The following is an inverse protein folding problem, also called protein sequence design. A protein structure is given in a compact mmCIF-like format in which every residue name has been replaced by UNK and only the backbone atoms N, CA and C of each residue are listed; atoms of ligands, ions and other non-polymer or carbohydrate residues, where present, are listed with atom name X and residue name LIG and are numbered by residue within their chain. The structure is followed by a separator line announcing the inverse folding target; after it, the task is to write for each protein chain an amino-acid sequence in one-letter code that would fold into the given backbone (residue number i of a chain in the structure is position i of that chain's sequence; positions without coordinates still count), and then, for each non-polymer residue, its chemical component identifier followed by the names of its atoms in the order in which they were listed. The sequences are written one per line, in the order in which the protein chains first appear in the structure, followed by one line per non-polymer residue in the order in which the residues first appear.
data_IF_565120869263
#
_entry.id   IF_565120869263
#
_cell.length_a   1.000
_cell.length_b   1.000
_cell.length_c   1.000
_cell.angle_alpha   90.00
_cell.angle_beta   90.00
_cell.angle_gamma   90.00
#
_symmetry.space_group_name_H-M   'P 1'
#
loop_
_entity.id
_entity.type
_entity.pdbx_description
1 polymer ?
#
# COMPACT_ATOMS: atom_id res chain seq x y z
N UNK A 1 -43.15 6.51 -38.68
CA UNK A 1 -42.19 5.54 -37.83
C UNK A 1 -41.75 6.33 -36.43
N UNK A 2 -42.84 5.57 -35.46
CA UNK A 2 -42.73 5.45 -34.09
C UNK A 2 -41.04 5.46 -33.25
N UNK A 3 -41.10 6.28 -32.29
CA UNK A 3 -40.34 6.71 -30.99
C UNK A 3 -41.21 5.41 -30.36
N UNK A 4 -40.79 4.52 -29.74
CA UNK A 4 -41.50 3.84 -28.59
C UNK A 4 -40.57 3.75 -27.48
N UNK A 5 -40.74 4.66 -26.28
CA UNK A 5 -40.56 4.89 -24.69
C UNK A 5 -39.89 3.53 -24.32
N UNK A 6 -38.96 3.73 -23.37
CA UNK A 6 -38.06 3.18 -22.20
C UNK A 6 -39.29 3.57 -21.39
N UNK A 7 -39.54 2.95 -20.53
CA UNK A 7 -40.28 3.75 -19.67
C UNK A 7 -39.83 3.78 -17.98
N UNK A 8 -39.43 4.93 -17.53
CA UNK A 8 -38.99 5.33 -16.16
C UNK A 8 -39.99 4.30 -15.24
N UNK A 9 -39.05 3.63 -14.38
CA UNK A 9 -39.57 2.85 -13.23
C UNK A 9 -39.37 3.47 -12.48
N UNK A 10 -40.11 4.37 -11.19
CA UNK A 10 -40.54 5.40 -10.67
C UNK A 10 -39.99 4.53 -9.50
N UNK A 11 -39.33 5.02 -8.21
CA UNK A 11 -38.78 4.91 -7.14
C UNK A 11 -39.19 5.10 -6.33
N UNK A 12 -40.35 4.25 -5.88
CA UNK A 12 -41.06 4.36 -4.30
C UNK A 12 -40.20 4.21 -3.18
N UNK A 13 -39.88 5.54 -2.65
CA UNK A 13 -39.26 5.81 -1.20
C UNK A 13 -40.55 4.99 0.04
N UNK A 14 -39.51 3.99 0.39
CA UNK A 14 -39.79 3.46 1.79
C UNK A 14 -38.33 3.07 2.47
N UNK A 15 -37.65 4.13 2.66
CA UNK A 15 -36.46 3.93 3.32
C UNK A 15 -37.14 2.68 5.26
N UNK A 16 -37.43 1.63 5.51
CA UNK A 16 -38.01 1.73 6.35
C UNK A 16 -36.73 -0.04 6.29
N UNK A 17 -35.74 0.45 7.66
CA UNK A 17 -35.69 -0.60 8.35
C UNK A 17 -34.46 -2.12 7.45
N UNK A 18 -33.55 -1.72 7.04
CA UNK A 18 -32.88 -2.51 6.97
C UNK A 18 -31.62 -3.15 8.30
N UNK A 19 -31.88 -3.76 9.22
CA UNK A 19 -31.61 -4.78 10.18
C UNK A 19 -30.21 -5.09 9.55
N UNK A 20 -29.12 -4.74 9.85
CA UNK A 20 -27.94 -5.63 9.46
C UNK A 20 -27.51 -6.61 10.37
N UNK A 21 -28.39 -7.61 9.81
CA UNK A 21 -27.56 -9.64 10.33
C UNK A 21 -26.21 -9.70 10.10
N UNK A 22 -25.28 -9.18 10.86
CA UNK A 22 -23.85 -10.05 10.77
C UNK A 22 -24.11 -11.22 10.94
N UNK A 23 -24.07 -12.13 10.04
CA UNK A 23 -24.36 -13.14 9.15
C UNK A 23 -23.05 -13.82 8.89
N UNK A 24 -21.64 -13.78 9.16
CA UNK A 24 -20.36 -13.96 9.49
C UNK A 24 -20.78 -15.80 8.87
N UNK A 25 -21.46 -16.04 8.00
CA UNK A 25 -21.39 -17.29 7.05
C UNK A 25 -20.68 -16.84 6.25
N UNK A 26 -19.33 -18.10 5.86
CA UNK A 26 -19.01 -18.12 4.54
C UNK A 26 -19.80 -18.27 3.25
N UNK A 27 -20.58 -17.96 2.68
CA UNK A 27 -20.95 -18.66 1.46
C UNK A 27 -20.11 -19.61 0.94
N UNK A 28 -20.51 -21.03 0.84
CA UNK A 28 -19.70 -22.49 0.14
C UNK A 28 -20.24 -22.59 -1.40
N UNK A 29 -19.76 -22.78 -1.95
CA UNK A 29 -20.55 -23.42 -3.22
C UNK A 29 -20.83 -24.59 -2.89
N UNK A 30 -21.79 -25.20 -3.28
CA UNK A 30 -22.25 -26.53 -3.39
C UNK A 30 -21.27 -27.44 -4.46
N UNK A 31 -20.34 -28.62 -3.92
CA UNK A 31 -19.71 -29.51 -4.63
C UNK A 31 -20.49 -30.61 -5.21
N UNK A 32 -20.68 -30.46 -6.52
CA UNK A 32 -21.23 -31.63 -7.64
C UNK A 32 -20.29 -31.85 -8.15
N UNK A 33 -20.26 -33.49 -8.67
CA UNK A 33 -19.57 -34.23 -8.97
C UNK A 33 -19.24 -33.95 -10.70
N UNK A 34 -18.60 -33.99 -11.39
CA UNK A 34 -18.02 -34.40 -12.67
C UNK A 34 -19.45 -34.81 -13.52
N UNK A 35 -19.76 -34.16 -14.39
CA UNK A 35 -20.88 -35.16 -14.86
C UNK A 35 -20.19 -36.38 -15.76
N UNK A 36 -20.66 -37.16 -16.40
CA UNK A 36 -20.17 -38.69 -16.64
C UNK A 36 -20.61 -38.83 -17.82
N UNK A 37 -20.96 -37.55 -18.76
CA UNK A 37 -21.38 -37.79 -19.80
C UNK A 37 -21.28 -36.52 -20.72
N UNK A 38 -21.14 -36.71 -22.03
CA UNK A 38 -21.44 -35.17 -23.02
C UNK A 38 -22.88 -34.62 -23.04
N UNK A 39 -23.65 -35.54 -22.46
CA UNK A 39 -25.09 -34.10 -22.29
C UNK A 39 -24.83 -33.63 -20.98
N UNK A 40 -24.91 -34.31 -20.36
CA UNK A 40 -24.56 -34.06 -18.83
C UNK A 40 -24.27 -32.52 -19.05
N UNK A 41 -22.85 -32.45 -19.12
CA UNK A 41 -22.13 -31.71 -19.44
C UNK A 41 -22.72 -30.32 -20.22
N UNK A 42 -23.84 -30.74 -21.54
CA UNK A 42 -24.38 -29.26 -21.84
C UNK A 42 -25.10 -28.87 -21.18
N UNK A 43 -25.83 -30.06 -20.29
CA UNK A 43 -27.37 -29.52 -19.33
C UNK A 43 -26.93 -28.91 -17.94
N UNK A 44 -25.32 -28.67 -17.91
CA UNK A 44 -24.45 -27.82 -17.02
C UNK A 44 -24.04 -26.37 -17.33
N UNK A 45 -23.99 -26.46 -18.35
CA UNK A 45 -23.21 -25.55 -18.85
C UNK A 45 -24.00 -23.77 -18.89
N UNK A 46 -24.85 -23.94 -18.62
CA UNK A 46 -25.99 -22.85 -18.26
C UNK A 46 -26.14 -22.58 -16.91
N UNK A 47 -25.80 -23.24 -16.11
CA UNK A 47 -25.73 -23.13 -14.64
C UNK A 47 -23.93 -22.59 -14.33
N UNK A 48 -23.24 -23.03 -14.90
CA UNK A 48 -21.75 -22.51 -14.98
C UNK A 48 -21.65 -20.90 -15.29
N UNK A 49 -21.91 -21.01 -16.60
CA UNK A 49 -22.02 -19.66 -17.26
C UNK A 49 -22.84 -18.12 -16.00
N UNK A 50 -24.24 -18.98 -16.06
CA UNK A 50 -24.79 -17.74 -14.72
C UNK A 50 -23.46 -17.72 -13.07
N UNK A 51 -23.29 -18.80 -12.77
CA UNK A 51 -22.24 -18.53 -11.22
C UNK A 51 -20.96 -17.88 -12.20
N UNK A 52 -19.98 -18.32 -13.06
CA UNK A 52 -19.18 -17.39 -13.17
C UNK A 52 -19.43 -15.95 -13.76
N UNK A 53 -21.12 -15.32 -14.10
CA UNK A 53 -21.35 -14.23 -14.52
C UNK A 53 -21.27 -13.69 -13.19
N UNK A 54 -22.26 -14.08 -12.21
CA UNK A 54 -22.87 -13.57 -11.02
C UNK A 54 -21.12 -13.39 -10.31
N UNK A 55 -20.27 -13.72 -10.08
CA UNK A 55 -18.94 -14.09 -9.59
C UNK A 55 -17.83 -12.88 -10.25
N UNK A 56 -18.26 -12.97 -11.72
CA UNK A 56 -17.61 -11.37 -12.42
C UNK A 56 -18.26 -10.20 -12.05
N UNK A 57 -19.81 -10.02 -11.48
CA UNK A 57 -20.07 -8.97 -11.19
C UNK A 57 -20.12 -9.07 -9.67
N UNK A 58 -19.74 -10.01 -8.81
CA UNK A 58 -19.21 -9.61 -7.25
C UNK A 58 -18.09 -8.56 -7.17
N UNK A 59 -17.30 -9.27 -8.46
CA UNK A 59 -16.17 -9.33 -8.45
C UNK A 59 -16.04 -7.56 -8.85
N UNK A 60 -16.48 -7.56 -10.34
CA UNK A 60 -16.70 -5.73 -10.39
C UNK A 60 -17.20 -4.40 -9.31
N UNK A 61 -18.15 -5.38 -8.32
CA UNK A 61 -18.96 -4.64 -7.34
C UNK A 61 -17.55 -4.29 -6.39
N UNK A 62 -17.14 -5.14 -5.39
CA UNK A 62 -16.25 -5.68 -5.00
C UNK A 62 -15.02 -4.51 -4.95
N UNK A 63 -14.48 -4.46 -6.33
CA UNK A 63 -13.68 -3.82 -7.02
C UNK A 63 -14.16 -2.16 -7.10
N UNK A 64 -15.14 -1.87 -7.67
CA UNK A 64 -15.64 -0.42 -7.53
C UNK A 64 -15.26 0.27 -6.46
N UNK A 65 -15.57 -0.63 -4.96
CA UNK A 65 -15.98 0.06 -4.14
C UNK A 65 -14.73 -0.69 -2.69
N UNK A 66 -13.92 -0.90 -3.69
CA UNK A 66 -12.85 -1.02 -2.57
C UNK A 66 -11.30 -0.12 -2.40
N UNK A 67 -11.43 0.58 -1.10
CA UNK A 67 -11.17 1.65 -0.50
C UNK A 67 -9.98 0.92 0.64
N UNK A 68 -10.09 0.03 1.29
CA UNK A 68 -9.85 -0.54 2.86
C UNK A 68 -8.38 -1.30 3.18
N UNK A 69 -7.43 -1.51 1.48
CA UNK A 69 -6.26 -1.90 1.09
C UNK A 69 -5.21 -1.54 0.33
N UNK A 70 -3.93 -1.29 0.61
CA UNK A 70 -3.26 -0.36 -0.58
C UNK A 70 -2.34 -1.46 -1.57
N UNK A 71 -3.92 -1.68 -2.83
CA UNK A 71 -3.77 -2.70 -3.81
C UNK A 71 -3.92 -1.58 -4.77
N UNK A 72 -3.71 -1.74 -5.80
CA UNK A 72 -4.28 -1.62 -7.19
C UNK A 72 -5.14 -2.50 -7.74
N UNK A 73 -6.24 -1.96 -7.69
CA UNK A 73 -7.41 -2.71 -8.59
C UNK A 73 -7.56 -2.47 -10.20
N UNK A 74 -6.36 -1.84 -10.32
CA UNK A 74 -6.45 -1.58 -12.32
C UNK A 74 -5.18 -1.75 -12.38
N UNK A 75 -5.16 -3.22 -12.67
CA UNK A 75 -4.51 -4.00 -13.75
C UNK A 75 -4.98 -4.13 -14.89
N UNK A 76 -4.25 -3.55 -16.16
CA UNK A 76 -3.96 -3.61 -17.34
C UNK A 76 -3.14 -5.26 -17.68
N UNK A 77 -3.53 -6.07 -18.03
CA UNK A 77 -2.56 -7.20 -18.96
C UNK A 77 -2.40 -6.98 -20.25
N UNK A 78 -3.30 -5.93 -21.05
CA UNK A 78 -2.59 -5.61 -22.38
C UNK A 78 -2.31 -6.80 -23.05
N UNK A 79 -0.83 -6.82 -23.63
CA UNK A 79 0.25 -7.41 -24.61
C UNK A 79 0.39 -9.21 -24.10
N UNK A 80 0.07 -8.83 -22.28
CA UNK A 80 0.14 -10.38 -22.04
C UNK A 80 -0.64 -11.56 -22.03
N UNK A 81 -2.09 -10.79 -22.71
CA UNK A 81 -3.15 -11.64 -22.31
C UNK A 81 -2.94 -13.02 -22.90
N UNK A 82 -2.02 -13.29 -24.26
CA UNK A 82 -1.98 -14.21 -25.26
C UNK A 82 -1.12 -14.86 -24.43
N UNK A 83 -0.65 -15.24 -23.55
CA UNK A 83 0.69 -15.64 -22.51
C UNK A 83 -0.65 -16.73 -22.04
N UNK A 84 -1.52 -16.54 -21.55
CA UNK A 84 -2.55 -17.13 -20.76
C UNK A 84 -2.80 -18.56 -20.68
N UNK A 85 -2.68 -19.10 -22.28
CA UNK A 85 -3.08 -20.22 -22.47
C UNK A 85 -1.67 -21.23 -22.60
N UNK A 86 -0.60 -20.83 -22.05
CA UNK A 86 0.77 -21.47 -21.69
C UNK A 86 0.98 -21.74 -20.20
N UNK A 87 1.20 -23.27 -20.05
CA UNK A 87 1.74 -23.71 -18.44
C UNK A 87 3.33 -22.84 -18.42
N UNK A 88 3.28 -21.70 -17.99
CA UNK A 88 4.69 -21.13 -17.56
C UNK A 88 5.24 -21.45 -16.31
N UNK A 89 6.18 -22.40 -16.01
CA UNK A 89 6.91 -22.42 -14.71
C UNK A 89 8.43 -21.63 -14.72
N UNK A 90 8.70 -21.12 -13.68
CA UNK A 90 9.68 -20.34 -13.46
C UNK A 90 10.52 -21.40 -12.86
N UNK A 91 10.71 -22.76 -12.42
CA UNK A 91 10.90 -23.67 -11.44
C UNK A 91 12.45 -23.82 -10.75
N UNK A 92 12.81 -23.40 -9.57
CA UNK A 92 14.64 -23.25 -9.47
C UNK A 92 14.88 -22.21 -9.53
N UNK A 93 16.31 -21.46 -9.65
CA UNK A 93 17.12 -20.85 -9.24
C UNK A 93 17.07 -19.63 -10.56
N UNK A 94 16.68 -18.55 -9.95
CA UNK A 94 16.83 -17.27 -10.89
C UNK A 94 17.77 -17.56 -12.05
N UNK A 95 19.22 -17.38 -11.46
CA UNK A 95 20.61 -17.21 -12.15
C UNK A 95 21.02 -18.59 -12.87
N UNK A 96 20.63 -19.79 -12.57
CA UNK A 96 20.67 -20.94 -13.39
C UNK A 96 20.32 -21.32 -14.13
N UNK A 97 20.60 -22.09 -15.39
CA UNK A 97 19.91 -22.73 -16.71
C UNK A 97 18.55 -23.66 -16.24
N UNK A 98 17.36 -23.56 -16.75
CA UNK A 98 16.63 -24.03 -16.58
C UNK A 98 16.39 -25.58 -17.39
N UNK A 99 15.91 -26.52 -16.90
CA UNK A 99 15.45 -27.97 -17.78
C UNK A 99 14.33 -27.98 -18.39
N UNK A 100 13.66 -26.89 -17.33
CA UNK A 100 11.90 -27.11 -18.40
C UNK A 100 11.83 -25.35 -19.16
N UNK A 101 11.36 -25.84 -20.31
CA UNK A 101 11.92 -25.08 -21.94
C UNK A 101 10.04 -23.87 -21.42
N UNK A 102 9.64 -24.06 -20.78
CA UNK A 102 8.47 -23.39 -20.87
C UNK A 102 8.14 -21.78 -19.79
N UNK A 103 9.38 -21.24 -19.86
CA UNK A 103 9.42 -20.11 -18.73
C UNK A 103 9.61 -18.86 -18.98
N UNK A 104 9.40 -17.88 -17.76
CA UNK A 104 9.85 -16.31 -18.16
C UNK A 104 10.76 -15.94 -17.34
N UNK A 105 12.16 -16.47 -17.32
CA UNK A 105 13.18 -15.93 -16.45
C UNK A 105 14.04 -14.99 -17.02
N UNK A 106 13.62 -14.65 -18.07
CA UNK A 106 14.62 -13.58 -19.12
C UNK A 106 14.04 -12.41 -18.87
N UNK A 107 12.52 -12.37 -18.16
CA UNK A 107 11.96 -11.16 -17.84
C UNK A 107 11.51 -10.89 -16.73
N UNK A 108 12.24 -12.12 -15.77
CA UNK A 108 12.86 -12.14 -14.41
C UNK A 108 13.66 -11.31 -14.21
N UNK A 109 14.83 -12.09 -14.78
CA UNK A 109 15.85 -10.74 -14.71
C UNK A 109 16.04 -9.75 -14.77
N UNK A 110 15.05 -9.32 -15.78
CA UNK A 110 15.15 -8.07 -16.31
C UNK A 110 14.78 -6.83 -15.31
N UNK A 111 13.48 -7.72 -14.58
CA UNK A 111 12.84 -7.27 -13.66
C UNK A 111 13.71 -7.19 -12.04
N UNK A 112 14.78 -7.89 -11.81
CA UNK A 112 15.55 -7.87 -10.79
C UNK A 112 16.49 -6.97 -10.94
N UNK A 113 17.13 -6.64 -12.31
CA UNK A 113 17.78 -5.94 -13.10
C UNK A 113 17.43 -4.36 -12.64
N UNK A 114 16.25 -3.73 -13.20
CA UNK A 114 15.98 -2.62 -13.05
C UNK A 114 15.86 -2.36 -11.41
N UNK A 115 15.49 -3.23 -10.87
CA UNK A 115 15.33 -2.95 -8.90
C UNK A 115 16.70 -2.80 -8.71
N UNK A 116 17.49 -3.27 -9.03
CA UNK A 116 18.82 -3.84 -8.37
C UNK A 116 19.61 -2.13 -8.88
N UNK A 117 19.12 -1.83 -9.65
CA UNK A 117 19.67 -0.67 -10.46
C UNK A 117 19.12 0.78 -10.00
N UNK A 118 17.88 0.55 -9.79
CA UNK A 118 16.96 1.28 -8.63
C UNK A 118 17.41 1.48 -7.65
N UNK A 119 18.31 0.62 -6.74
CA UNK A 119 18.78 0.92 -5.34
C UNK A 119 19.89 1.05 -5.42
N UNK A 120 20.78 1.31 -6.51
CA UNK A 120 21.85 1.12 -6.44
C UNK A 120 23.21 0.19 -5.93
N UNK A 121 22.42 -0.92 -6.54
CA UNK A 121 22.98 -2.55 -6.20
C UNK A 121 24.00 -2.65 -7.21
N UNK A 122 25.38 -2.44 -7.11
CA UNK A 122 25.64 -2.74 -7.95
C UNK A 122 25.96 -3.84 -8.87
N UNK A 123 26.24 -3.97 -10.64
CA UNK A 123 25.81 -5.33 -11.52
C UNK A 123 26.08 -6.08 -11.26
N UNK A 124 25.84 -7.24 -10.83
CA UNK A 124 25.79 -8.83 -10.95
C UNK A 124 26.60 -9.34 -9.69
N UNK A 125 25.92 -8.26 -8.12
CA UNK A 125 26.00 -8.51 -7.46
C UNK A 125 24.88 -8.26 -6.10
N UNK A 126 23.91 -9.29 -6.57
CA UNK A 126 22.68 -9.38 -6.51
C UNK A 126 22.06 -11.08 -6.19
N UNK A 127 21.46 -11.18 -5.54
CA UNK A 127 20.56 -12.33 -5.77
C UNK A 127 19.09 -11.78 -5.24
N UNK A 128 17.98 -12.35 -6.17
CA UNK A 128 17.05 -12.40 -5.68
C UNK A 128 15.71 -12.82 -6.69
N UNK A 129 14.52 -12.84 -6.43
CA UNK A 129 13.81 -13.91 -7.23
C UNK A 129 12.02 -13.14 -6.83
N UNK A 130 11.26 -13.45 -7.71
CA UNK A 130 9.58 -12.62 -7.77
C UNK A 130 8.94 -14.00 -6.44
N UNK A 131 8.39 -13.17 -5.78
CA UNK A 131 7.64 -13.76 -4.67
C UNK A 131 6.25 -13.84 -4.79
N UNK A 132 5.55 -14.44 -4.41
CA UNK A 132 3.87 -14.82 -4.38
C UNK A 132 3.32 -13.63 -3.90
N UNK A 133 3.98 -12.86 -2.68
CA UNK A 133 4.06 -11.82 -1.97
C UNK A 133 4.79 -11.42 -0.94
N UNK A 134 4.60 -10.14 -0.50
CA UNK A 134 5.04 -9.60 0.47
C UNK A 134 5.92 -10.24 1.98
N UNK A 135 4.35 -11.54 2.44
CA UNK A 135 4.85 -12.04 3.18
C UNK A 135 6.15 -13.37 2.74
N UNK A 136 6.14 -13.30 1.70
CA UNK A 136 6.73 -14.54 1.18
C UNK A 136 8.75 -13.94 1.10
N UNK A 137 8.55 -12.48 0.48
CA UNK A 137 9.49 -11.65 0.56
C UNK A 137 10.01 -11.43 2.13
N UNK A 138 9.61 -11.26 2.86
CA UNK A 138 9.71 -10.72 4.55
C UNK A 138 10.66 -11.95 5.04
N UNK A 139 9.77 -13.47 4.59
CA UNK A 139 10.44 -14.97 5.03
C UNK A 139 11.65 -14.83 4.67
N UNK A 140 12.20 -14.67 3.28
CA UNK A 140 13.29 -14.56 2.59
C UNK A 140 13.95 -13.95 2.64
N UNK A 141 13.84 -12.65 2.76
CA UNK A 141 14.45 -11.46 3.29
C UNK A 141 15.28 -11.81 4.83
N UNK A 142 14.19 -12.40 5.83
CA UNK A 142 14.60 -12.38 6.78
C UNK A 142 15.53 -14.14 7.08
N UNK A 143 15.35 -14.90 6.68
CA UNK A 143 15.87 -16.32 6.44
C UNK A 143 17.14 -16.27 6.51
N UNK A 144 17.96 -14.89 5.39
CA UNK A 144 19.40 -14.57 5.12
C UNK A 144 20.04 -14.16 6.31
N UNK A 145 19.18 -13.45 7.40
CA UNK A 145 19.99 -13.09 8.63
C UNK A 145 20.63 -14.65 9.46
N UNK A 146 19.99 -16.14 8.97
CA UNK A 146 21.15 -16.88 9.60
C UNK A 146 22.51 -16.89 9.41
N UNK A 147 23.07 -15.95 8.68
CA UNK A 147 24.76 -15.90 9.01
C UNK A 147 24.89 -15.15 10.14
N UNK A 148 23.49 -14.97 10.91
CA UNK A 148 24.16 -14.53 12.56
C UNK A 148 23.10 -15.56 13.29
N UNK A 149 23.57 -17.11 13.31
CA UNK A 149 22.61 -17.58 14.08
C UNK A 149 22.31 -17.82 15.39
N UNK A 150 23.32 -16.79 16.58
CA UNK A 150 22.34 -16.37 17.98
C UNK A 150 21.89 -14.99 17.57
N UNK A 151 21.64 -14.45 16.30
CA UNK A 151 20.97 -13.52 16.11
C UNK A 151 19.45 -13.00 16.58
N UNK A 152 19.38 -12.12 17.43
CA UNK A 152 18.12 -11.52 17.23
C UNK A 152 17.29 -10.38 16.53
N UNK A 153 15.73 -10.87 16.30
CA UNK A 153 15.56 -10.34 15.47
C UNK A 153 14.80 -8.45 16.34
N UNK A 154 14.99 -8.25 15.87
CA UNK A 154 14.45 -6.59 15.96
C UNK A 154 13.42 -5.81 15.40
N UNK A 155 12.18 -5.73 15.53
CA UNK A 155 11.32 -5.33 14.52
C UNK A 155 9.88 -4.11 15.72
N UNK A 156 9.82 -3.34 14.73
CA UNK A 156 8.55 -1.92 15.44
C UNK A 156 7.60 -2.78 15.65
N UNK A 157 6.40 -2.84 16.54
CA UNK A 157 5.67 -3.07 16.99
C UNK A 157 4.35 -2.91 15.64
N UNK A 158 4.48 -1.78 15.04
CA UNK A 158 3.61 -1.86 13.94
C UNK A 158 4.47 -2.36 12.45
N UNK A 159 5.26 -3.07 12.76
CA UNK A 159 5.79 -4.22 11.82
C UNK A 159 4.08 -4.49 11.22
N UNK A 160 4.97 -5.62 9.86
CA UNK A 160 3.76 -6.04 9.38
C UNK A 160 3.31 -7.27 10.14
N UNK A 161 2.62 -8.43 9.98
CA UNK A 161 2.21 -9.21 11.30
C UNK A 161 3.28 -10.58 10.28
N UNK A 162 3.79 -11.03 9.19
CA UNK A 162 4.84 -11.28 8.47
C UNK A 162 5.79 -11.48 9.47
N UNK A 163 6.11 -10.31 9.76
CA UNK A 163 7.83 -10.49 10.85
C UNK A 163 7.70 -11.45 11.51
N UNK A 164 6.65 -11.05 12.43
CA UNK A 164 6.56 -12.31 13.72
C UNK A 164 6.20 -13.60 13.49
N UNK A 165 5.10 -13.48 12.72
CA UNK A 165 5.51 -15.39 11.83
C UNK A 165 6.45 -15.80 11.28
N UNK A 166 7.52 -14.86 10.71
CA UNK A 166 8.39 -15.63 10.52
C UNK A 166 9.62 -16.15 11.37
N UNK A 167 9.94 -15.06 12.64
CA UNK A 167 10.66 -15.28 14.08
C UNK A 167 9.95 -16.58 14.39
N UNK A 168 8.68 -16.82 14.58
CA UNK A 168 7.98 -17.80 15.06
C UNK A 168 8.50 -19.36 14.48
N UNK A 169 7.91 -18.95 12.89
CA UNK A 169 8.48 -20.18 12.17
C UNK A 169 10.03 -20.83 12.34
N UNK A 170 11.05 -19.59 12.37
CA UNK A 170 12.10 -19.92 12.70
C UNK A 170 13.30 -20.09 13.95
N UNK A 171 12.38 -20.10 14.90
CA UNK A 171 12.37 -20.32 16.16
C UNK A 171 13.18 -19.54 16.84
N UNK A 172 13.39 -17.72 16.29
CA UNK A 172 14.32 -17.13 16.42
C UNK A 172 13.96 -15.95 17.37
N UNK A 173 14.18 -15.67 18.46
CA UNK A 173 13.84 -14.62 19.27
C UNK A 173 13.30 -13.03 18.92
N UNK A 174 12.29 -12.62 18.67
CA UNK A 174 12.13 -11.02 18.33
C UNK A 174 12.02 -10.55 19.62
N UNK A 175 12.50 -9.45 19.57
CA UNK A 175 12.03 -8.29 20.73
C UNK A 175 11.23 -7.25 19.47
N UNK A 176 10.22 -7.07 20.37
CA UNK A 176 9.44 -5.88 19.43
C UNK A 176 10.01 -4.55 20.17
N UNK A 177 10.25 -3.67 18.98
CA UNK A 177 10.39 -2.11 19.58
C UNK A 177 9.25 -1.33 19.32
N UNK A 178 8.83 -0.18 20.42
CA UNK A 178 7.95 0.63 20.55
C UNK A 178 7.81 1.24 19.44
N UNK A 179 6.65 2.10 18.61
CA UNK A 179 6.57 3.18 18.15
C UNK A 179 6.25 4.54 18.53
N UNK A 180 6.10 5.31 17.76
CA UNK A 180 5.86 6.77 18.12
C UNK A 180 4.22 6.55 17.36
N UNK A 181 3.59 7.83 17.32
CA UNK A 181 2.31 7.63 17.68
C UNK A 181 1.91 7.78 15.91
N UNK A 182 2.55 8.07 15.36
CA UNK A 182 2.86 7.99 13.74
C UNK A 182 3.20 6.77 12.95
N UNK A 183 3.92 6.08 14.28
CA UNK A 183 3.76 4.47 13.60
C UNK A 183 5.83 4.04 12.83
N UNK A 184 6.12 4.70 13.42
CA UNK A 184 8.01 5.11 13.19
C UNK A 184 8.20 4.10 14.52
N UNK A 185 9.54 3.59 14.44
CA UNK A 185 10.27 2.59 15.23
C UNK A 185 10.49 4.06 16.44
N UNK A 186 10.44 3.62 17.68
CA UNK A 186 11.08 4.70 18.65
C UNK A 186 12.78 4.04 18.66
N UNK A 187 13.55 5.19 17.91
CA UNK A 187 15.24 4.59 18.56
C UNK A 187 15.52 4.61 19.40
N UNK A 188 15.13 5.06 20.67
CA UNK A 188 15.27 5.67 22.37
C UNK A 188 15.31 3.92 22.62
N UNK A 189 14.08 3.63 21.97
CA UNK A 189 13.53 1.98 23.11
C UNK A 189 14.66 0.70 22.26
N UNK A 190 14.85 1.24 20.77
CA UNK A 190 15.74 0.52 19.83
C UNK A 190 16.92 0.49 20.51
N UNK A 191 17.67 1.43 20.95
CA UNK A 191 18.99 1.04 21.31
C UNK A 191 19.17 0.84 23.08
N UNK A 192 18.01 1.39 23.78
CA UNK A 192 18.21 0.36 25.11
C UNK A 192 17.83 -1.36 24.56
N UNK A 193 17.04 -1.88 23.77
CA UNK A 193 16.67 -3.08 23.67
C UNK A 193 17.88 -3.82 23.11
N UNK A 194 19.03 -2.71 22.11
CA UNK A 194 19.99 -3.30 21.61
C UNK A 194 21.02 -3.76 22.93
N UNK A 195 21.00 -3.10 23.83
CA UNK A 195 22.27 -2.38 24.98
C UNK A 195 22.02 -3.99 26.49
N UNK A 196 20.52 -3.95 25.97
CA UNK A 196 20.05 -5.35 27.35
C UNK A 196 20.75 -6.53 26.46
N UNK A 197 21.03 -6.33 25.04
CA UNK A 197 21.57 -7.74 24.41
C UNK A 197 22.81 -7.81 23.60
N UNK A 198 23.67 -6.73 24.16
CA UNK A 198 24.97 -6.18 23.00
C UNK A 198 25.95 -7.19 22.92
N UNK A 199 25.56 -8.86 23.61
CA UNK A 199 26.42 -10.06 23.15
C UNK A 199 26.01 -10.68 21.93
N UNK A 200 24.91 -10.80 21.09
CA UNK A 200 23.91 -11.10 20.01
C UNK A 200 23.81 -10.52 19.08
N UNK A 201 24.04 -11.29 18.07
CA UNK A 201 24.44 -10.04 16.50
C UNK A 201 22.61 -9.54 16.57
N UNK A 202 22.07 -8.48 16.26
CA UNK A 202 20.98 -8.25 15.30
C UNK A 202 20.51 -8.25 14.16
N UNK A 203 19.44 -8.86 13.86
CA UNK A 203 18.50 -9.23 12.89
C UNK A 203 17.79 -7.62 13.18
N UNK A 204 17.66 -6.88 11.83
CA UNK A 204 16.60 -5.43 12.24
C UNK A 204 15.67 -5.56 11.10
N UNK A 205 14.03 -5.26 11.45
CA UNK A 205 13.03 -5.43 10.57
C UNK A 205 13.04 -3.80 10.10
N UNK A 206 13.49 -3.50 9.16
CA UNK A 206 13.00 -1.43 9.03
C UNK A 206 11.84 -1.52 8.10
N UNK A 207 10.83 -0.60 8.77
CA UNK A 207 9.80 -0.35 7.46
C UNK A 207 9.80 0.70 7.09
N UNK A 208 9.87 0.38 5.73
CA UNK A 208 9.50 1.21 4.51
C UNK A 208 7.66 1.60 4.28
N UNK A 209 7.49 1.70 5.18
CA UNK A 209 6.08 1.99 5.24
C UNK A 209 5.01 0.91 5.88
N UNK A 210 4.89 1.64 7.18
CA UNK A 210 4.07 0.34 8.14
C UNK A 210 2.68 0.09 7.33
N UNK A 211 2.13 -1.00 7.45
CA UNK A 211 0.47 -1.59 7.02
C UNK A 211 -0.58 -0.35 7.49
N UNK A 212 -0.37 -0.02 8.50
CA UNK A 212 -1.80 0.77 9.10
C UNK A 212 -1.87 1.93 8.35
N UNK A 213 -0.40 2.84 9.16
CA UNK A 213 -0.03 4.47 9.05
C UNK A 213 0.81 4.50 8.12
N UNK A 214 1.60 3.67 7.45
CA UNK A 214 2.52 4.18 6.30
C UNK A 214 4.00 4.63 6.50
N UNK A 215 4.19 4.58 7.93
CA UNK A 215 5.28 5.33 8.49
C UNK A 215 6.58 4.73 7.73
N UNK A 216 7.60 5.65 7.56
CA UNK A 216 9.05 5.15 7.43
C UNK A 216 9.74 5.19 8.60
N UNK A 217 10.42 4.13 9.13
CA UNK A 217 11.42 4.30 9.99
C UNK A 217 12.82 4.55 9.14
N UNK A 218 13.30 5.32 9.69
CA UNK A 218 14.43 5.94 9.34
C UNK A 218 16.06 5.64 9.45
N UNK A 219 16.06 4.98 8.35
CA UNK A 219 17.39 3.98 8.08
C UNK A 219 18.66 4.33 8.29
N UNK A 220 18.58 6.13 8.34
CA UNK A 220 20.24 6.30 9.03
C UNK A 220 20.09 6.03 10.08
N UNK A 221 19.03 6.60 10.95
CA UNK A 221 19.30 6.56 12.39
C UNK A 221 19.72 5.44 13.38
N UNK A 222 18.51 4.64 12.38
CA UNK A 222 18.77 3.16 12.93
C UNK A 222 20.38 2.52 12.93
N UNK A 223 21.22 2.49 11.71
CA UNK A 223 22.27 2.58 11.45
C UNK A 223 22.92 2.71 12.08
N UNK A 224 23.18 4.10 12.82
CA UNK A 224 23.72 5.16 13.69
C UNK A 224 23.45 4.81 15.24
N UNK A 225 22.24 4.15 15.23
CA UNK A 225 22.20 3.68 16.17
C UNK A 225 22.63 2.51 17.22
N UNK A 226 22.89 1.94 15.57
CA UNK A 226 23.75 -0.31 15.61
C UNK A 226 25.26 0.51 15.95
N UNK A 227 25.61 1.40 15.26
CA UNK A 227 27.07 1.50 15.24
C UNK A 227 27.57 1.97 16.44
N UNK A 228 26.72 2.91 17.30
CA UNK A 228 26.77 3.47 18.61
C UNK A 228 26.56 2.51 19.53
N UNK A 229 26.07 1.44 19.58
CA UNK A 229 25.65 0.29 20.58
C UNK A 229 26.84 -0.71 20.09
N UNK A 230 28.14 -0.29 19.33
CA UNK A 230 29.01 -1.88 18.86
C UNK A 230 28.51 -2.76 18.37
N UNK A 231 27.64 -2.51 17.59
CA UNK A 231 27.19 -3.85 16.47
C UNK A 231 28.06 -3.81 15.20
N UNK A 232 28.99 -2.71 14.99
CA UNK A 232 29.33 -3.02 13.77
C UNK A 232 30.16 -4.22 13.53
N UNK A 233 29.57 -4.81 12.27
CA UNK A 233 29.82 -5.94 11.57
C UNK A 233 29.00 -7.26 12.11
N UNK A 234 28.34 -6.62 13.00
CA UNK A 234 27.42 -8.28 13.80
C UNK A 234 25.54 -7.58 13.66
N UNK A 235 25.73 -7.00 12.42
CA UNK A 235 24.27 -6.91 12.43
C UNK A 235 23.75 -7.25 10.83
N UNK A 236 22.53 -7.46 10.44
CA UNK A 236 21.72 -7.30 9.39
C UNK A 236 20.56 -6.42 8.93
N UNK A 237 20.17 -5.91 8.11
CA UNK A 237 19.16 -5.08 7.91
C UNK A 237 18.49 -5.81 7.35
N UNK A 238 16.54 -5.99 7.13
CA UNK A 238 15.72 -6.40 6.15
C UNK A 238 14.91 -5.22 6.13
N UNK A 239 14.68 -4.99 4.83
CA UNK A 239 13.65 -3.54 4.41
C UNK A 239 12.26 -4.05 4.11
N UNK A 240 11.67 -3.94 4.82
CA UNK A 240 9.89 -4.47 4.68
C UNK A 240 9.49 -2.77 4.11
N UNK A 241 9.62 -2.87 2.56
CA UNK A 241 9.32 -2.21 1.77
C UNK A 241 8.17 -2.60 0.79
N UNK A 242 7.12 -3.18 1.56
CA UNK A 242 5.92 -3.99 0.87
C UNK A 242 5.25 -3.05 -0.64
N UNK A 243 4.98 -2.05 0.29
CA UNK A 243 3.86 -0.98 -0.28
C UNK A 243 5.11 0.31 -1.09
N UNK A 244 5.75 1.39 0.22
CA UNK A 244 6.13 2.30 -0.06
C UNK A 244 7.55 2.29 -0.82
N UNK A 245 8.24 0.95 -0.55
CA UNK A 245 9.65 0.59 -1.51
C UNK A 245 9.85 1.12 -2.95
N UNK A 246 8.01 0.84 -3.45
CA UNK A 246 8.16 1.14 -5.23
C UNK A 246 7.69 2.64 -5.58
N UNK A 247 7.83 3.20 -4.04
CA UNK A 247 7.18 4.52 -3.97
C UNK A 247 8.46 5.68 -3.65
N UNK A 248 9.23 5.49 -2.85
CA UNK A 248 10.46 6.13 -2.34
C UNK A 248 11.40 7.09 -3.20
N UNK A 249 11.73 5.66 -4.48
CA UNK A 249 12.56 5.84 -5.40
C UNK A 249 12.38 7.39 -6.31
N UNK A 250 10.93 7.83 -6.07
CA UNK A 250 10.29 8.14 -7.19
C UNK A 250 9.72 10.05 -6.37
N UNK A 251 10.09 10.30 -4.93
CA UNK A 251 9.36 11.01 -4.22
C UNK A 251 11.12 11.94 -4.00
N UNK A 252 11.33 13.23 -5.21
CA UNK A 252 12.22 13.88 -4.96
C UNK A 252 13.16 14.27 -3.68
N UNK A 253 12.16 14.38 -2.18
CA UNK A 253 12.83 15.09 -1.29
C UNK A 253 12.38 13.68 0.08
N UNK A 254 12.16 12.39 -0.74
CA UNK A 254 12.46 11.34 0.39
C UNK A 254 13.78 10.48 0.93
N UNK A 255 13.87 10.36 2.01
CA UNK A 255 15.11 9.53 2.26
C UNK A 255 15.32 8.03 1.16
N UNK A 256 16.69 8.52 0.56
CA UNK A 256 17.04 7.44 -0.27
C UNK A 256 17.32 6.28 0.36
N UNK A 257 17.02 5.07 -0.45
CA UNK A 257 16.70 3.60 -0.18
C UNK A 257 17.64 3.16 -0.70
N UNK A 258 19.18 2.84 -0.62
CA UNK A 258 20.07 2.59 -1.40
C UNK A 258 20.99 1.39 -0.42
N UNK A 259 21.67 0.16 -1.19
CA UNK A 259 22.41 -0.94 -0.80
C UNK A 259 23.66 -0.45 -1.00
N UNK A 260 23.75 0.85 -0.72
CA UNK A 260 25.18 1.85 -0.59
C UNK A 260 25.48 1.78 1.39
N UNK A 261 24.08 1.28 1.66
CA UNK A 261 24.37 1.54 2.84
C UNK A 261 24.01 0.19 3.66
N UNK A 262 24.58 -0.43 4.23
CA UNK A 262 24.86 -1.89 4.86
C UNK A 262 23.16 -2.55 5.19
N UNK A 263 22.51 -2.65 4.09
CA UNK A 263 21.17 -3.26 4.11
C UNK A 263 21.85 -4.42 3.97
N UNK A 264 20.88 -5.38 4.04
CA UNK A 264 21.20 -7.24 3.88
C UNK A 264 20.18 -7.27 2.21
N UNK A 265 18.83 -7.19 2.76
CA UNK A 265 17.99 -7.51 2.22
C UNK A 265 16.57 -6.55 1.97
N UNK A 266 15.92 -6.78 0.59
CA UNK A 266 14.62 -5.75 0.35
C UNK A 266 13.36 -6.38 0.18
N UNK A 267 12.38 -6.30 0.45
CA UNK A 267 11.17 -7.17 0.03
C UNK A 267 10.14 -5.67 -0.63
N UNK A 268 9.53 -5.76 -1.90
CA UNK A 268 8.81 -5.27 -2.28
C UNK A 268 7.43 -5.98 -2.63
N UNK A 269 5.78 -5.50 -2.77
CA UNK A 269 5.02 -6.20 -3.34
C UNK A 269 4.69 -5.67 -4.39
N UNK A 270 5.00 -6.43 -5.88
CA UNK A 270 4.12 -6.39 -7.26
C UNK A 270 2.87 -5.79 -7.25
N UNK A 271 1.55 -6.94 -6.49
CA UNK A 271 0.35 -6.23 -6.54
C UNK A 271 -0.16 -5.08 -5.72
N UNK A 272 0.86 -4.48 -4.86
CA UNK A 272 0.58 -3.02 -3.93
C UNK A 272 0.63 -2.04 -5.14
N UNK A 273 1.47 -1.88 -5.82
CA UNK A 273 1.63 -1.00 -6.69
C UNK A 273 1.88 -1.29 -8.47
N UNK A 274 2.35 -2.26 -8.95
CA UNK A 274 2.58 -2.41 -10.40
C UNK A 274 1.48 -2.06 -10.76
N UNK A 275 1.31 -1.26 -11.92
CA UNK A 275 -0.13 -0.78 -12.98
C UNK A 275 -0.33 -0.05 -12.61
N UNK A 276 -0.20 1.28 -12.33
CA UNK A 276 -0.40 2.85 -12.19
C UNK A 276 0.07 3.77 -12.96
N UNK A 277 -0.91 4.11 -14.25
CA UNK A 277 -0.70 5.36 -14.97
C UNK A 277 -0.93 6.65 -13.56
N UNK A 278 -1.19 7.87 -13.01
CA UNK A 278 -0.99 8.24 -12.03
C UNK A 278 -2.28 9.37 -12.78
N UNK A 279 -3.66 8.82 -11.92
CA UNK A 279 -4.84 10.14 -12.39
C UNK A 279 -5.41 10.56 -10.30
N UNK A 280 -5.95 11.57 -10.61
CA UNK A 280 -6.77 12.31 -9.18
C UNK A 280 -8.16 12.08 -9.83
N UNK A 281 -9.03 11.20 -8.75
CA UNK A 281 -10.65 11.03 -9.02
C UNK A 281 -11.65 11.99 -8.51
N UNK A 282 -12.51 12.46 -8.57
CA UNK A 282 -13.67 13.42 -8.30
C UNK A 282 -14.72 12.98 -7.44
N UNK A 283 -14.30 11.60 -7.20
CA UNK A 283 -15.40 10.69 -6.34
C UNK A 283 -14.62 9.93 -4.97
N UNK A 284 -13.54 10.58 -4.79
CA UNK A 284 -12.62 10.17 -3.79
C UNK A 284 -12.65 10.41 -2.69
N UNK A 285 -12.44 9.74 -0.98
CA UNK A 285 -11.84 9.94 0.68
C UNK A 285 -11.40 11.07 0.76
N UNK A 286 -10.29 11.54 -0.18
CA UNK A 286 -9.32 12.53 0.05
C UNK A 286 -9.94 13.58 -0.22
N UNK A 287 -9.93 15.10 0.52
CA UNK A 287 -10.73 16.06 0.18
C UNK A 287 -8.95 17.19 0.15
N UNK A 288 -8.59 17.51 -0.84
CA UNK A 288 -7.69 18.63 -1.32
C UNK A 288 -8.55 19.81 -1.12
N UNK A 289 -7.91 20.81 -0.22
CA UNK A 289 -8.07 21.82 0.05
C UNK A 289 -6.86 22.83 0.29
N UNK A 290 -6.94 23.92 0.34
CA UNK A 290 -5.88 25.13 1.32
C UNK A 290 -5.20 24.86 2.13
N UNK A 291 -3.80 25.23 2.32
CA UNK A 291 -3.47 25.09 3.74
C UNK A 291 -3.39 25.57 4.25
N UNK A 292 -4.19 25.44 5.30
CA UNK A 292 -4.06 26.32 6.48
C UNK A 292 -3.06 26.87 7.03
N UNK A 293 -2.90 28.36 7.33
CA UNK A 293 -2.11 29.02 7.74
C UNK A 293 -1.72 28.65 9.81
N UNK A 294 -2.89 28.55 10.25
CA UNK A 294 -2.77 28.11 11.27
C UNK A 294 -1.78 26.87 11.49
N UNK A 295 -0.87 26.73 12.40
CA UNK A 295 0.05 25.29 12.29
C UNK A 295 -0.35 24.42 13.44
N UNK A 296 -1.08 25.23 14.46
CA UNK A 296 -1.60 24.01 15.72
C UNK A 296 -2.82 23.30 15.04
N UNK A 297 -3.66 23.94 14.00
CA UNK A 297 -4.47 23.26 13.74
C UNK A 297 -3.75 22.10 12.75
N UNK A 298 -2.87 22.58 11.69
CA UNK A 298 -2.14 21.34 10.75
C UNK A 298 -1.65 20.47 11.95
N UNK A 299 -0.99 20.28 13.08
CA UNK A 299 -0.51 19.78 13.70
C UNK A 299 -1.97 18.95 14.44
N UNK A 300 -2.50 19.65 14.70
CA UNK A 300 -3.97 18.98 15.68
C UNK A 300 -4.68 17.64 14.58
N UNK A 301 -4.65 17.90 13.57
CA UNK A 301 -5.76 17.08 12.55
C UNK A 301 -5.00 16.50 11.29
N UNK A 302 -3.28 16.63 12.13
CA UNK A 302 -2.06 15.73 11.15
C UNK A 302 -2.53 16.08 9.70
N UNK A 303 -2.53 17.74 9.46
CA UNK A 303 -2.77 17.71 7.80
C UNK A 303 -1.14 17.21 6.74
N UNK A 304 -1.86 16.34 5.64
CA UNK A 304 -0.58 16.36 4.96
C UNK A 304 -0.65 17.57 3.67
N UNK A 305 0.37 18.11 4.29
CA UNK A 305 0.72 19.80 3.85
C UNK A 305 1.82 19.45 2.54
N UNK A 306 1.37 20.35 1.40
CA UNK A 306 2.37 20.59 0.48
C UNK A 306 1.78 21.72 -0.40
N UNK A 307 2.95 22.38 -0.96
CA UNK A 307 3.43 23.59 -0.87
C UNK A 307 2.07 24.31 -0.53
N UNK A 308 1.08 24.72 -1.23
CA UNK A 308 0.00 25.81 -0.88
C UNK A 308 -1.70 25.07 -0.61
N UNK A 309 -1.89 23.77 -0.38
CA UNK A 309 -2.31 22.62 -0.61
C UNK A 309 -2.49 22.00 1.15
N UNK A 310 -3.63 21.15 1.56
CA UNK A 310 -3.26 20.58 2.18
C UNK A 310 -4.62 19.47 1.91
N UNK A 311 -3.85 17.83 2.33
CA UNK A 311 -5.48 16.93 1.89
C UNK A 311 -5.44 16.10 3.33
N UNK A 312 -6.65 15.61 3.38
CA UNK A 312 -7.25 15.00 4.17
C UNK A 312 -8.17 13.63 3.87
N UNK A 313 -7.26 12.50 4.51
CA UNK A 313 -8.51 11.55 3.87
C UNK A 313 -9.34 10.76 5.25
N UNK A 314 -10.60 11.07 4.43
CA UNK A 314 -11.87 10.64 5.35
C UNK A 314 -11.33 9.46 5.57
N UNK A 315 -11.39 8.57 6.79
CA UNK A 315 -11.66 7.12 6.79
C UNK A 315 -13.15 6.44 7.21
N UNK A 316 -12.95 5.38 7.09
CA UNK A 316 -14.78 4.42 7.43
C UNK A 316 -14.79 5.21 8.68
N UNK A 317 -13.78 5.66 9.77
CA UNK A 317 -14.02 5.43 11.35
C UNK A 317 -14.11 7.29 11.67
N UNK A 318 -14.46 7.86 10.61
CA UNK A 318 -14.80 9.57 10.93
C UNK A 318 -15.80 9.69 11.03
N UNK A 319 -16.52 10.25 11.98
CA UNK A 319 -18.18 10.05 12.12
C UNK A 319 -18.20 11.67 11.72
N UNK A 320 -19.83 12.11 11.27
CA UNK A 320 -20.08 13.56 10.44
C UNK A 320 -19.79 14.57 11.22
N UNK A 321 -20.24 14.10 12.92
CA UNK A 321 -19.52 14.81 14.51
C UNK A 321 -18.41 15.14 14.51
N UNK A 322 -17.49 14.17 14.08
CA UNK A 322 -16.18 14.54 13.75
C UNK A 322 -16.01 15.46 12.60
N UNK A 323 -16.86 15.39 11.62
CA UNK A 323 -16.26 16.17 10.45
C UNK A 323 -16.96 18.00 10.48
N UNK A 324 -17.99 17.45 11.53
CA UNK A 324 -18.18 19.00 11.89
C UNK A 324 -17.57 19.88 13.27
N UNK A 325 -16.60 19.09 13.59
CA UNK A 325 -15.73 19.83 14.90
C UNK A 325 -14.65 20.30 13.95
N UNK A 326 -14.00 19.37 12.66
CA UNK A 326 -13.14 19.53 12.20
C UNK A 326 -13.44 21.09 11.14
N UNK A 327 -14.54 20.90 10.76
CA UNK A 327 -15.60 22.22 9.40
C UNK A 327 -15.08 23.87 10.54
N UNK A 328 -15.75 23.58 11.66
CA UNK A 328 -16.36 24.65 12.52
C UNK A 328 -14.71 25.22 13.34
N UNK A 329 -13.56 24.07 13.61
CA UNK A 329 -12.12 25.40 14.07
C UNK A 329 -11.90 25.48 12.57
N UNK A 330 -11.88 24.99 11.73
CA UNK A 330 -11.27 25.25 10.47
C UNK A 330 -11.53 26.92 9.76
N UNK A 331 -13.11 26.83 9.97
CA UNK A 331 -13.59 28.30 9.86
C UNK A 331 -13.61 29.19 10.90
N UNK A 332 -13.17 28.76 11.75
CA UNK A 332 -12.83 29.92 12.75
C UNK A 332 -11.31 30.31 13.04
N UNK A 333 -10.83 29.27 12.58
CA UNK A 333 -8.84 29.42 12.57
C UNK A 333 -8.65 30.50 11.46
N UNK A 334 -9.83 30.27 10.03
CA UNK A 334 -9.63 31.17 9.11
C UNK A 334 -10.05 32.85 9.40
N UNK A 335 -11.34 32.91 9.96
CA UNK A 335 -11.83 33.82 10.10
C UNK A 335 -10.74 34.65 11.00
N UNK A 336 -10.16 34.19 12.21
CA UNK A 336 -9.60 35.03 13.13
C UNK A 336 -8.49 35.57 12.62
N UNK A 337 -8.09 35.12 11.31
CA UNK A 337 -6.44 35.31 10.44
C UNK A 337 -7.47 36.51 9.57
N UNK A 338 -8.54 36.87 9.72
CA UNK A 338 -8.81 38.02 8.33
C UNK A 338 -9.01 39.52 8.79
N UNK A 339 -8.28 39.73 10.04
CA UNK A 339 -8.36 40.86 10.73
C UNK A 339 -8.65 42.25 10.23
N UNK A 340 -10.26 42.37 9.48
CA UNK A 340 -10.89 43.17 8.45
C UNK A 340 -10.07 43.30 7.00
N UNK A 341 -9.72 42.10 6.66
CA UNK A 341 -9.23 41.99 5.45
C UNK A 341 -10.83 41.46 4.11
N UNK A 342 -10.83 41.98 3.20
CA UNK A 342 -11.46 41.54 1.77
C UNK A 342 -10.86 39.91 1.81
N UNK A 343 -11.79 38.76 1.68
CA UNK A 343 -12.08 37.46 1.98
C UNK A 343 -11.74 37.10 0.56
N UNK A 344 -10.14 36.69 0.54
CA UNK A 344 -9.77 36.47 -0.67
C UNK A 344 -9.27 34.60 0.11
N UNK A 345 -9.99 33.52 -1.19
CA UNK A 345 -9.52 32.86 -1.00
C UNK A 345 -8.24 32.29 -2.04
N UNK A 346 -6.87 31.83 -1.42
CA UNK A 346 -5.97 31.52 -2.01
C UNK A 346 -6.20 30.71 -3.42
N UNK A 347 -4.93 31.33 -4.68
CA UNK A 347 -5.32 30.50 -5.65
C UNK A 347 -4.59 28.75 -5.81
N UNK A 348 -5.06 27.76 -5.75
CA UNK A 348 -4.43 26.59 -5.85
C UNK A 348 -4.78 25.79 -7.09
N UNK A 349 -5.30 26.67 -8.57
CA UNK A 349 -5.20 25.84 -9.44
C UNK A 349 -4.35 25.50 -10.62
N UNK A 350 -3.06 25.65 -9.28
CA UNK A 350 -1.91 25.03 -10.65
C UNK A 350 -1.84 23.62 -9.92
N UNK A 351 -2.24 23.47 -8.66
CA UNK A 351 -1.87 22.01 -8.05
C UNK A 351 -3.43 21.11 -7.93
N UNK A 352 -4.47 21.44 -8.38
CA UNK A 352 -5.45 21.45 -8.50
C UNK A 352 -6.62 21.18 -9.67
N UNK A 353 -6.03 22.16 -10.80
CA UNK A 353 -6.54 22.33 -11.93
C UNK A 353 -7.66 23.35 -11.53
N UNK A 354 -7.73 24.36 -12.69
CA UNK A 354 -8.38 26.06 -12.33
C UNK A 354 -9.63 25.54 -12.76
N UNK A 355 -10.50 24.43 -12.85
CA UNK A 355 -11.71 23.86 -13.42
C UNK A 355 -12.35 23.42 -11.68
N UNK A 356 -11.47 23.08 -11.00
CA UNK A 356 -11.67 22.83 -9.15
C UNK A 356 -11.07 23.75 -8.16
N UNK A 357 -10.84 25.26 -8.67
CA UNK A 357 -10.08 26.18 -7.84
C UNK A 357 -11.55 26.97 -7.46
N UNK A 358 -11.78 27.41 -5.98
CA UNK A 358 -12.38 28.12 -5.83
C UNK A 358 -12.18 29.63 -5.79
N UNK A 359 -11.28 30.00 -6.12
CA UNK A 359 -10.71 31.77 -6.38
C UNK A 359 -11.56 32.35 -7.12
N UNK A 360 -11.66 33.91 -7.02
CA UNK A 360 -12.38 34.58 -7.54
C UNK A 360 -11.60 34.62 -9.05
N UNK A 361 -10.34 34.50 -9.33
CA UNK A 361 -9.64 34.43 -10.79
C UNK A 361 -9.85 33.85 -11.75
N UNK A 362 -11.05 32.17 -11.32
CA UNK A 362 -11.75 31.14 -11.92
C UNK A 362 -12.46 30.66 -11.72
N UNK A 363 -13.65 32.14 -11.70
CA UNK A 363 -14.57 32.27 -11.36
C UNK A 363 -15.69 31.69 -12.67
N UNK A 364 -15.48 32.32 -13.39
CA UNK A 364 -15.84 32.22 -14.91
C UNK A 364 -15.59 30.70 -15.76
N UNK A 365 -14.90 30.10 -15.29
CA UNK A 365 -14.03 28.92 -16.01
C UNK A 365 -15.08 28.06 -15.26
N UNK A 366 -15.63 27.84 -13.98
CA UNK A 366 -16.71 27.12 -13.45
C UNK A 366 -17.76 27.01 -13.88
N UNK A 367 -18.50 28.29 -14.42
CA UNK A 367 -19.89 28.60 -14.82
C UNK A 367 -19.72 28.32 -16.33
N UNK A 368 -19.08 27.95 -16.84
CA UNK A 368 -19.22 27.45 -18.28
C UNK A 368 -19.15 25.68 -18.30
N UNK A 369 -19.10 24.93 -17.12
CA UNK A 369 -19.26 23.38 -17.22
C UNK A 369 -20.80 23.71 -16.31
#
# INVERSE_FOLDING_TARGET
MEASKISCLQVDEQLDSVQFSLTNVVERYVIDEPPEDAQAVLKRQPSIDNLLGHFRQHLQERSAHHLGHPLSQKLDVGPLAQFQHFHINNIGDPFVESNYGIHSRQFVYAVLDWFAHLWEIPKDQYWGYVTNGGSEGNYNGLLVGELYPEGIIYASRDSHYSIFKAAKMYRVQCIKIDTSFSGQMRYDHFRTKLLENARRPAIVNVNIGTTVKGAIDDLDEIISTLENCGFRDRFYIHCDGALAGLMLPFIKQAPKLTFIKPIGSISVSGHKKIGISAFMNSKRTIVVFERPKDEVFVQKWQLACAGNIAHVVVMPHVSFEMLGIFVEELAEKRYALLQDKEFSIPCVAMDIGQENCLCKLHENIRSSL
#
